data_IF_633260961786
#
_entry.id   IF_633260961786
#
_cell.length_a   1.000
_cell.length_b   1.000
_cell.length_c   1.000
_cell.angle_alpha   90.00
_cell.angle_beta   90.00
_cell.angle_gamma   90.00
#
_symmetry.space_group_name_H-M   'P 1'
#
loop_
_entity.id
_entity.type
_entity.pdbx_description
1 polymer ?
#
# COMPACT_ATOMS: atom_id res chain seq x y z
N UNK A 1 -18.48 28.93 -23.99
CA UNK A 1 -18.67 27.89 -23.23
C UNK A 1 -20.04 28.42 -22.08
N UNK A 2 -21.15 27.93 -22.06
CA UNK A 2 -21.82 28.42 -21.12
C UNK A 2 -21.62 27.42 -19.50
N UNK A 3 -21.70 27.88 -18.95
CA UNK A 3 -21.31 27.19 -17.24
C UNK A 3 -22.72 27.57 -16.95
N UNK A 4 -23.50 26.81 -15.83
CA UNK A 4 -24.84 26.87 -15.75
C UNK A 4 -24.60 26.26 -13.96
N UNK A 5 -24.17 27.22 -12.87
CA UNK A 5 -24.12 26.65 -11.29
C UNK A 5 -24.86 26.45 -11.02
N UNK A 6 -26.25 26.37 -11.35
CA UNK A 6 -27.49 25.95 -10.56
C UNK A 6 -28.24 24.75 -11.21
N UNK A 7 -27.73 24.33 -12.32
CA UNK A 7 -27.80 22.81 -12.98
C UNK A 7 -26.84 21.83 -12.73
N UNK A 8 -26.91 21.23 -11.38
CA UNK A 8 -26.12 19.97 -10.51
C UNK A 8 -26.68 18.92 -11.46
N UNK A 9 -26.00 18.48 -12.29
CA UNK A 9 -25.77 16.87 -12.63
C UNK A 9 -25.36 16.08 -12.42
N UNK A 10 -24.23 16.29 -11.05
CA UNK A 10 -24.12 14.97 -10.40
C UNK A 10 -22.89 15.75 -9.26
N UNK A 11 -22.01 14.55 -8.56
CA UNK A 11 -21.17 14.93 -7.49
C UNK A 11 -20.16 14.12 -7.88
N UNK A 12 -18.85 14.67 -7.81
CA UNK A 12 -17.38 14.25 -8.15
C UNK A 12 -16.84 14.12 -7.27
N UNK A 13 -16.95 12.36 -7.34
CA UNK A 13 -15.95 11.99 -5.94
C UNK A 13 -14.71 12.32 -5.61
N UNK A 14 -14.36 12.61 -4.93
CA UNK A 14 -12.63 13.75 -3.97
C UNK A 14 -11.60 12.44 -4.26
N UNK A 15 -12.01 11.22 -4.17
CA UNK A 15 -11.61 9.93 -4.20
C UNK A 15 -10.64 9.38 -5.68
N UNK A 16 -11.46 10.05 -6.68
CA UNK A 16 -10.72 10.32 -8.16
C UNK A 16 -9.38 11.37 -8.33
N UNK A 17 -9.05 12.29 -7.35
CA UNK A 17 -7.77 12.56 -7.34
C UNK A 17 -7.07 12.08 -6.50
N UNK A 18 -7.04 10.48 -6.33
CA UNK A 18 -6.23 10.01 -5.80
C UNK A 18 -4.73 9.48 -6.40
N UNK A 19 -4.01 9.00 -5.63
CA UNK A 19 -2.53 8.73 -6.17
C UNK A 19 -2.48 7.13 -6.23
N UNK A 20 -1.52 6.97 -7.04
CA UNK A 20 -1.00 5.47 -6.93
C UNK A 20 0.61 5.42 -6.48
N UNK A 21 1.16 4.46 -6.19
CA UNK A 21 2.51 4.51 -5.11
C UNK A 21 3.15 2.80 -5.80
N UNK A 22 4.10 2.54 -6.42
CA UNK A 22 4.16 1.38 -6.75
C UNK A 22 5.65 1.24 -6.12
N UNK A 23 6.16 -0.21 -6.05
CA UNK A 23 7.91 -0.41 -6.28
C UNK A 23 8.08 -0.39 -7.20
N UNK A 24 8.34 0.85 -7.88
CA UNK A 24 9.08 1.30 -9.33
C UNK A 24 9.84 1.89 -9.14
N UNK A 25 11.13 1.88 -9.48
CA UNK A 25 12.10 3.30 -9.94
C UNK A 25 12.52 4.28 -8.36
N UNK A 26 11.72 5.15 -8.00
CA UNK A 26 12.22 5.76 -7.06
C UNK A 26 10.84 6.37 -6.89
N UNK A 27 9.93 5.35 -6.28
CA UNK A 27 8.48 6.33 -6.09
C UNK A 27 8.34 5.65 -4.51
N UNK A 28 9.10 4.46 -3.75
CA UNK A 28 9.20 4.23 -2.78
C UNK A 28 10.67 4.56 -2.17
N UNK A 29 11.79 3.77 -2.55
CA UNK A 29 13.22 3.92 -1.74
C UNK A 29 13.73 5.15 -2.91
N UNK A 30 14.34 6.26 -2.11
CA UNK A 30 14.67 7.27 -2.29
C UNK A 30 13.41 8.51 -2.97
N UNK A 31 12.42 7.91 -2.85
CA UNK A 31 11.00 9.04 -3.21
C UNK A 31 10.40 9.42 -1.95
N UNK A 32 9.30 8.33 -1.24
CA UNK A 32 8.44 8.96 0.01
C UNK A 32 9.72 8.12 0.75
N UNK A 33 10.64 7.20 0.83
CA UNK A 33 11.04 6.61 1.40
C UNK A 33 12.68 6.56 1.88
N UNK A 34 13.41 7.25 2.87
CA UNK A 34 14.81 7.24 2.39
C UNK A 34 15.86 6.81 3.74
N UNK A 35 14.84 5.55 4.37
CA UNK A 35 15.90 5.22 5.81
C UNK A 35 16.01 6.11 6.69
N UNK A 36 15.70 5.84 7.86
CA UNK A 36 16.34 6.89 9.44
C UNK A 36 17.32 7.16 9.29
N UNK A 37 18.34 6.54 8.86
CA UNK A 37 19.86 7.40 9.38
C UNK A 37 19.83 8.34 7.94
N UNK A 38 18.80 8.80 6.87
CA UNK A 38 18.97 9.56 5.94
C UNK A 38 19.55 10.46 6.55
N UNK A 39 20.34 11.77 5.38
CA UNK A 39 21.16 13.14 5.94
C UNK A 39 19.59 13.76 5.01
N UNK A 40 18.56 13.20 4.53
CA UNK A 40 17.28 14.03 4.18
C UNK A 40 16.17 14.14 4.98
N UNK A 41 15.76 15.02 5.56
CA UNK A 41 14.80 15.12 6.40
C UNK A 41 13.81 14.49 6.52
N UNK A 42 13.47 13.63 7.26
CA UNK A 42 12.66 12.69 7.17
C UNK A 42 12.31 11.95 8.59
N UNK A 43 10.93 11.59 9.25
CA UNK A 43 10.36 10.98 10.56
C UNK A 43 10.54 9.60 10.10
N UNK A 44 10.63 8.68 10.64
CA UNK A 44 10.68 7.47 10.67
C UNK A 44 11.14 6.62 9.68
N UNK A 45 12.56 7.20 8.77
CA UNK A 45 12.60 7.63 7.28
C UNK A 45 11.78 7.99 6.60
N UNK A 46 10.87 8.56 6.87
CA UNK A 46 9.35 8.92 5.38
C UNK A 46 9.92 10.66 5.57
N UNK A 47 10.45 10.71 4.00
CA UNK A 47 10.05 12.34 3.85
C UNK A 47 9.30 13.29 4.25
N UNK A 48 9.89 14.04 4.86
CA UNK A 48 9.02 15.03 5.39
C UNK A 48 8.77 16.39 4.44
N UNK A 49 9.40 16.29 3.30
CA UNK A 49 9.19 17.11 2.23
C UNK A 49 7.80 16.88 1.17
N UNK A 50 8.33 15.45 1.01
CA UNK A 50 7.19 14.42 0.41
C UNK A 50 5.99 14.37 1.06
N UNK A 51 5.71 14.50 2.40
CA UNK A 51 4.45 14.29 2.93
C UNK A 51 3.73 15.52 2.89
N UNK A 52 4.56 17.12 3.18
CA UNK A 52 3.97 18.21 3.09
C UNK A 52 3.89 18.10 1.21
N UNK A 53 3.99 18.08 0.68
CA UNK A 53 3.50 18.11 -0.43
C UNK A 53 2.34 17.42 -1.37
N UNK A 54 2.39 16.51 -0.35
CA UNK A 54 0.70 15.98 -0.90
C UNK A 54 0.22 16.34 -0.16
N UNK A 55 0.18 16.27 1.56
CA UNK A 55 -0.40 17.83 2.37
C UNK A 55 -1.31 18.76 1.50
N UNK A 56 -0.03 19.83 1.04
CA UNK A 56 -0.91 20.64 0.32
C UNK A 56 -1.68 20.21 -1.10
N UNK A 57 -1.91 19.33 -1.79
CA UNK A 57 -2.34 19.35 -2.91
C UNK A 57 -3.68 18.06 -2.16
N UNK A 58 -3.54 18.03 -1.07
CA UNK A 58 -5.29 17.19 -0.19
C UNK A 58 -5.61 16.11 -0.79
N UNK A 59 -4.05 15.31 -0.78
CA UNK A 59 -4.20 14.08 -1.78
C UNK A 59 -5.44 12.67 -0.91
N UNK A 60 -6.29 12.47 -1.35
CA UNK A 60 -7.59 11.74 -0.72
C UNK A 60 -7.32 10.25 -0.54
N UNK A 61 -6.49 9.85 -1.17
CA UNK A 61 -6.40 8.14 -1.07
C UNK A 61 -5.07 7.87 -1.77
N UNK A 62 -4.00 7.47 -0.93
CA UNK A 62 -3.13 6.50 -2.06
C UNK A 62 -3.08 4.70 -2.19
N UNK A 63 -3.00 4.16 -2.99
CA UNK A 63 -3.09 3.63 -3.72
C UNK A 63 -1.38 2.33 -3.76
N UNK A 64 -1.34 1.22 -2.64
CA UNK A 64 -0.13 0.40 -2.42
C UNK A 64 -0.39 -0.96 -2.41
N UNK A 65 1.10 -1.99 -2.85
CA UNK A 65 2.20 -1.63 -2.69
C UNK A 65 2.24 -1.97 -4.49
N UNK A 66 1.62 -1.57 -5.46
CA UNK A 66 1.99 -1.37 -6.36
C UNK A 66 0.89 -2.05 -7.71
N UNK A 67 1.39 -2.34 -8.77
CA UNK A 67 0.23 -2.97 -9.90
C UNK A 67 0.76 -3.90 -9.95
N UNK A 68 1.34 -4.04 -10.87
CA UNK A 68 2.35 -5.28 -11.08
C UNK A 68 2.92 -5.90 -9.99
N UNK A 69 3.77 -5.35 -9.48
CA UNK A 69 4.82 -5.35 -7.96
C UNK A 69 3.27 -6.11 -7.11
N UNK A 70 2.38 -5.81 -6.57
CA UNK A 70 1.44 -6.40 -5.88
C UNK A 70 1.52 -7.76 -6.18
N UNK A 71 1.34 -8.56 -6.98
CA UNK A 71 1.10 -9.46 -7.80
C UNK A 71 2.35 -10.58 -6.84
N UNK A 72 3.67 -9.62 -6.65
CA UNK A 72 4.42 -10.58 -6.56
C UNK A 72 4.98 -10.10 -4.98
N UNK A 73 3.99 -9.30 -4.64
CA UNK A 73 4.62 -9.31 -2.86
C UNK A 73 3.77 -9.72 -1.30
N UNK A 74 4.29 -10.39 -0.90
CA UNK A 74 3.97 -11.07 0.36
C UNK A 74 4.49 -9.91 1.72
N UNK A 75 2.82 -9.85 1.69
CA UNK A 75 3.35 -8.48 3.32
C UNK A 75 3.82 -9.22 4.16
N UNK A 76 3.68 -10.19 4.67
CA UNK A 76 4.37 -10.66 5.72
C UNK A 76 6.26 -10.43 5.57
N UNK A 77 6.72 -10.52 4.68
CA UNK A 77 7.95 -9.97 4.57
C UNK A 77 8.18 -8.43 4.85
N UNK A 78 7.34 -7.56 4.57
CA UNK A 78 7.77 -6.35 4.92
C UNK A 78 6.98 -6.13 6.53
N UNK A 79 7.30 -6.63 7.58
CA UNK A 79 6.75 -6.59 8.72
C UNK A 79 7.81 -6.78 9.59
N UNK A 80 7.78 -6.65 10.56
CA UNK A 80 8.70 -6.62 11.84
C UNK A 80 10.18 -5.85 11.94
N UNK A 81 10.92 -6.78 12.63
CA UNK A 81 12.57 -5.82 12.42
C UNK A 81 13.25 -6.07 11.58
N UNK A 82 13.14 -4.52 10.53
CA UNK A 82 13.73 -4.23 9.16
C UNK A 82 14.48 -5.10 9.23
N UNK A 83 15.96 -5.30 10.18
CA UNK A 83 16.72 -5.83 9.50
C UNK A 83 16.85 -7.48 9.17
N UNK A 84 15.88 -7.90 9.10
CA UNK A 84 14.89 -9.47 9.72
C UNK A 84 14.01 -9.59 8.37
N UNK A 85 13.88 -8.47 7.90
CA UNK A 85 13.26 -8.68 6.78
C UNK A 85 13.19 -9.24 5.40
N UNK A 86 12.54 -10.01 4.94
CA UNK A 86 13.03 -10.99 3.62
C UNK A 86 13.22 -9.88 2.61
N UNK A 87 14.38 -10.26 1.83
CA UNK A 87 14.64 -9.33 1.09
C UNK A 87 13.97 -10.43 -0.73
N UNK A 88 13.44 -9.60 -1.52
CA UNK A 88 12.90 -10.14 -3.16
C UNK A 88 13.73 -9.55 -3.91
N UNK A 89 13.33 -10.13 -5.03
CA UNK A 89 13.71 -9.66 -6.49
C UNK A 89 12.45 -9.09 -6.90
N UNK A 90 12.88 -7.73 -7.39
CA UNK A 90 11.35 -7.06 -8.19
C UNK A 90 11.27 -7.69 -9.90
N UNK A 91 10.81 -8.61 -10.19
CA UNK A 91 10.87 -9.62 -11.24
C UNK A 91 10.05 -8.57 -12.29
N UNK A 92 9.37 -7.19 -12.46
CA UNK A 92 8.42 -6.62 -13.06
C UNK A 92 9.13 -5.41 -13.06
N UNK A 93 9.59 -4.55 -12.22
CA UNK A 93 10.36 -3.43 -12.88
C UNK A 93 12.01 -3.19 -11.96
N UNK A 94 12.79 -3.71 -13.34
CA UNK A 94 14.23 -3.48 -13.09
C UNK A 94 14.89 -4.56 -12.60
N UNK A 95 14.53 -5.42 -12.12
CA UNK A 95 15.06 -6.48 -11.58
C UNK A 95 15.99 -6.32 -10.33
N UNK A 96 15.25 -5.44 -9.94
CA UNK A 96 16.20 -4.42 -8.61
C UNK A 96 16.10 -5.62 -7.37
N UNK A 97 16.81 -5.71 -5.98
CA UNK A 97 16.51 -6.07 -4.66
C UNK A 97 15.53 -5.07 -3.99
N UNK A 98 14.76 -5.63 -3.36
CA UNK A 98 13.82 -5.11 -2.59
C UNK A 98 14.14 -5.57 -1.38
N UNK A 99 13.96 -4.75 -0.39
CA UNK A 99 14.94 -5.12 1.20
C UNK A 99 13.76 -4.55 2.23
N UNK A 100 12.23 -4.45 1.48
CA UNK A 100 11.36 -4.71 2.42
C UNK A 100 11.26 -3.55 3.62
N UNK A 101 12.09 -2.77 3.76
CA UNK A 101 12.21 -1.51 4.64
C UNK A 101 10.85 -0.83 4.67
N UNK A 102 10.15 -0.58 3.62
CA UNK A 102 8.91 0.14 3.16
C UNK A 102 8.05 -1.10 3.39
N UNK A 103 7.02 -1.25 4.60
CA UNK A 103 5.85 -2.38 4.08
C UNK A 103 5.02 -1.85 4.95
N UNK A 104 4.05 -2.61 5.54
CA UNK A 104 2.81 -1.92 6.00
C UNK A 104 2.75 -1.09 7.19
N UNK A 105 3.79 -1.33 7.73
CA UNK A 105 3.68 0.01 9.36
C UNK A 105 4.03 1.30 8.52
N UNK A 106 5.29 1.47 7.67
CA UNK A 106 5.17 2.23 7.03
C UNK A 106 4.57 3.27 6.09
N UNK A 107 3.62 1.88 5.31
CA UNK A 107 2.42 2.62 4.43
C UNK A 107 1.55 3.39 5.37
N UNK A 108 1.10 2.88 6.39
CA UNK A 108 0.01 3.34 7.02
C UNK A 108 0.39 4.76 7.73
N UNK A 109 1.87 4.42 8.43
CA UNK A 109 2.46 6.10 8.78
C UNK A 109 2.61 6.56 8.12
N UNK A 110 2.74 6.92 6.95
CA UNK A 110 2.60 7.73 5.89
C UNK A 110 1.58 8.41 5.37
N UNK A 111 0.58 7.70 5.15
CA UNK A 111 -0.84 8.14 4.79
C UNK A 111 -1.32 8.63 6.54
N UNK A 112 -1.10 8.46 7.87
CA UNK A 112 -1.64 9.02 8.69
C UNK A 112 -0.71 10.58 8.55
N UNK A 113 0.42 10.40 8.30
CA UNK A 113 1.21 11.68 8.02
C UNK A 113 0.55 12.82 7.15
N UNK A 114 -0.07 12.10 5.82
CA UNK A 114 -0.53 12.97 5.25
C UNK A 114 -1.89 13.03 5.52
N UNK A 115 -2.36 12.36 6.15
CA UNK A 115 -4.19 12.37 5.87
C UNK A 115 -4.94 11.69 5.15
N UNK A 116 -4.48 11.17 4.23
CA UNK A 116 -5.04 10.48 2.83
C UNK A 116 -5.93 8.86 3.37
N UNK A 117 -6.39 8.14 2.77
CA UNK A 117 -6.90 6.86 3.40
C UNK A 117 -6.12 6.02 2.43
N UNK A 118 -5.78 5.15 2.79
CA UNK A 118 -5.27 3.94 2.30
C UNK A 118 -5.82 3.00 1.76
N UNK A 119 -5.17 3.11 0.54
CA UNK A 119 -5.70 2.05 -0.74
C UNK A 119 -4.78 0.77 -0.94
N UNK A 120 -5.25 -0.75 -0.80
CA UNK A 120 -4.05 -1.89 -0.60
C UNK A 120 -4.47 -2.35 -1.81
N UNK A 121 -3.66 -3.11 -2.35
CA UNK A 121 -3.81 -3.73 -3.78
C UNK A 121 -3.30 -5.29 -2.99
N UNK A 122 -4.33 -6.36 -3.21
CA UNK A 122 -3.60 -7.74 -2.87
C UNK A 122 -3.15 -8.22 -3.63
N UNK A 123 -2.58 -9.35 -3.55
CA UNK A 123 -1.47 -10.46 -4.37
C UNK A 123 -2.43 -11.77 -4.32
N UNK A 124 -3.09 -11.39 -5.74
CA UNK A 124 -3.50 -12.78 -6.37
C UNK A 124 -2.80 -13.46 -7.28
N UNK A 125 -1.92 -13.27 -7.61
CA UNK A 125 -0.88 -13.64 -8.74
C UNK A 125 0.19 -14.82 -8.25
N UNK A 126 0.89 -14.39 -7.13
CA UNK A 126 1.56 -15.52 -6.32
C UNK A 126 1.05 -15.72 -4.69
N UNK A 127 0.21 -15.04 -3.79
CA UNK A 127 -0.24 -15.05 -3.35
C UNK A 127 -1.45 -15.78 -2.78
N UNK A 128 -1.86 -16.06 -1.94
CA UNK A 128 -3.17 -16.89 -1.34
C UNK A 128 -4.41 -15.89 -1.08
N UNK A 129 -5.06 -16.33 -1.39
CA UNK A 129 -6.72 -15.73 -0.75
C UNK A 129 -6.65 -15.68 1.33
N UNK A 130 -5.87 -16.63 1.52
CA UNK A 130 -5.73 -16.76 2.95
C UNK A 130 -4.45 -15.86 3.19
N UNK A 131 -3.33 -15.64 2.32
CA UNK A 131 -2.86 -14.70 2.66
C UNK A 131 -3.15 -13.37 3.03
N UNK A 132 -4.22 -12.54 2.22
CA UNK A 132 -4.58 -11.77 1.62
C UNK A 132 -5.70 -11.41 3.01
N UNK A 133 -6.49 -12.58 3.49
CA UNK A 133 -7.27 -12.67 4.68
C UNK A 133 -6.83 -12.37 5.81
N UNK A 134 -5.54 -13.07 6.05
CA UNK A 134 -4.63 -12.80 6.99
C UNK A 134 -4.21 -10.94 6.97
N UNK A 135 -3.52 -10.65 6.17
CA UNK A 135 -3.55 -9.53 5.98
C UNK A 135 -4.56 -8.35 6.35
N UNK A 136 -5.91 -8.58 6.03
CA UNK A 136 -6.68 -7.58 6.24
C UNK A 136 -7.37 -7.69 7.96
N UNK A 137 -6.64 -9.01 8.32
CA UNK A 137 -6.84 -9.65 9.55
C UNK A 137 -6.07 -8.17 10.81
N UNK A 138 -5.22 -8.74 10.37
CA UNK A 138 -3.76 -8.24 10.55
C UNK A 138 -3.64 -6.57 10.75
N UNK A 139 -4.09 -5.75 9.90
CA UNK A 139 -4.63 -4.39 9.81
C UNK A 139 -5.89 -3.96 10.81
N UNK A 140 -6.95 -4.89 10.51
CA UNK A 140 -8.28 -4.31 11.03
C UNK A 140 -8.82 -5.04 11.91
N UNK A 141 -8.31 -6.31 12.55
CA UNK A 141 -8.79 -6.77 13.87
C UNK A 141 -8.73 -6.27 14.86
N UNK A 142 -9.40 -6.34 15.96
CA UNK A 142 -9.29 -6.07 17.78
C UNK A 142 -9.40 -6.61 18.08
N UNK A 143 -10.04 -8.00 17.70
CA UNK A 143 -10.17 -9.31 18.57
C UNK A 143 -8.74 -9.96 18.81
N UNK A 144 -9.03 -10.51 19.68
CA UNK A 144 -7.31 -11.79 20.17
C UNK A 144 -7.59 -12.74 19.22
N UNK A 145 -6.17 -12.83 18.58
CA UNK A 145 -5.93 -13.51 17.25
C UNK A 145 -4.72 -13.46 16.62
N UNK A 146 -3.96 -14.43 16.23
CA UNK A 146 -2.67 -14.34 15.68
C UNK A 146 -2.06 -13.32 15.26
N UNK A 147 -2.62 -12.82 14.08
CA UNK A 147 -2.96 -11.33 13.40
C UNK A 147 -2.60 -10.65 13.90
N UNK A 148 -3.53 -10.25 15.20
CA UNK A 148 -3.56 -8.88 15.90
C UNK A 148 -2.32 -9.11 16.73
N UNK A 149 -1.94 -10.55 17.45
CA UNK A 149 -0.77 -10.23 18.38
C UNK A 149 0.63 -10.39 17.75
N UNK A 150 0.46 -10.83 16.20
CA UNK A 150 1.44 -10.44 15.83
C UNK A 150 1.74 -8.58 14.91
N UNK A 151 0.69 -7.86 15.14
CA UNK A 151 0.76 -6.42 15.10
C UNK A 151 1.34 -5.84 16.53
N UNK A 152 0.67 -6.29 17.42
CA UNK A 152 0.89 -5.79 18.76
C UNK A 152 2.61 -6.11 18.68
N UNK A 153 3.32 -7.08 18.49
CA UNK A 153 4.10 -7.54 18.95
C UNK A 153 5.50 -6.85 17.73
N UNK A 154 4.82 -6.02 16.56
CA UNK A 154 5.55 -5.79 15.97
C UNK A 154 5.28 -3.57 15.62
N UNK A 155 4.85 -3.65 17.43
CA UNK A 155 4.68 -2.14 17.71
C UNK A 155 3.63 -1.36 17.29
N UNK A 156 1.98 -2.18 16.93
CA UNK A 156 1.48 -1.33 16.65
C UNK A 156 -0.06 -2.16 17.73
N UNK A 157 -0.60 -1.44 18.66
CA UNK A 157 -1.31 -1.47 19.69
C UNK A 157 -3.06 -1.88 18.82
N UNK A 158 -3.49 -0.38 17.88
CA UNK A 158 -4.96 -0.68 17.88
C UNK A 158 -4.81 -0.64 15.98
N UNK A 159 -5.75 -1.60 15.57
CA UNK A 159 -6.03 -1.35 14.30
C UNK A 159 -5.82 0.01 13.62
N UNK A 160 -5.61 -0.72 12.14
CA UNK A 160 -5.32 1.25 11.61
C UNK A 160 -6.85 0.81 10.67
N UNK A 161 -7.41 1.85 10.17
CA UNK A 161 -8.71 2.28 9.76
C UNK A 161 -8.12 1.36 7.60
N UNK A 162 -8.85 0.93 7.19
CA UNK A 162 -8.60 0.16 5.90
C UNK A 162 -10.27 0.63 5.14
N UNK A 163 -10.23 1.21 4.21
CA UNK A 163 -11.51 1.54 3.58
C UNK A 163 -11.42 1.06 2.34
N UNK A 164 -10.29 1.06 1.20
CA UNK A 164 -10.23 0.74 0.20
C UNK A 164 -9.20 -1.06 -0.13
N UNK A 165 -10.05 -1.80 -0.10
CA UNK A 165 -9.05 -3.09 -0.74
C UNK A 165 -9.00 -3.31 -2.28
N UNK A 166 -8.00 -3.43 -3.29
CA UNK A 166 -7.79 -4.12 -4.45
C UNK A 166 -7.80 -5.74 -4.22
N UNK A 167 -8.75 -6.32 -4.76
CA UNK A 167 -8.63 -7.92 -4.48
C UNK A 167 -7.79 -8.51 -6.12
N UNK A 168 -6.53 -8.49 -6.20
CA UNK A 168 -5.76 -8.43 -6.88
C UNK A 168 -5.72 -7.21 -7.95
N UNK A 169 -4.29 -7.64 -8.76
CA UNK A 169 -4.24 -6.30 -10.12
C UNK A 169 -4.35 -7.05 -10.83
N UNK A 170 -4.87 -7.02 -12.42
CA UNK A 170 -4.84 -7.01 -13.39
C UNK A 170 -4.63 -8.53 -13.94
N UNK A 171 -5.83 -9.12 -12.93
CA UNK A 171 -5.48 -10.85 -13.42
C UNK A 171 -5.77 -11.24 -14.37
N UNK A 172 -5.78 -10.80 -15.21
CA UNK A 172 -5.80 -11.46 -17.21
C UNK A 172 -4.13 -11.33 -17.44
N UNK A 173 -3.45 -10.75 -16.70
CA UNK A 173 -2.43 -10.32 -16.57
C UNK A 173 -1.33 -10.50 -16.09
N UNK A 174 -0.30 -9.73 -15.09
CA UNK A 174 0.82 -9.89 -14.14
C UNK A 174 0.05 -10.45 -13.16
N UNK A 175 -1.30 -10.51 -12.86
CA UNK A 175 -1.91 -10.46 -11.46
C UNK A 175 -2.57 -11.97 -11.43
N UNK A 176 -1.49 -13.18 -12.48
CA UNK A 176 -2.06 -14.39 -12.53
C UNK A 176 -2.29 -14.67 -13.76
N UNK A 177 -2.78 -14.11 -14.62
CA UNK A 177 -2.72 -14.90 -16.27
C UNK A 177 -3.94 -15.53 -15.64
N UNK A 178 -5.04 -15.18 -15.37
CA UNK A 178 -6.32 -15.62 -15.19
C UNK A 178 -7.66 -15.54 -15.54
N UNK A 179 -8.49 -16.37 -16.43
CA UNK A 179 -9.61 -16.23 -16.95
C UNK A 179 -10.72 -15.79 -16.05
N UNK A 180 -11.80 -15.07 -16.08
CA UNK A 180 -13.01 -14.57 -15.48
C UNK A 180 -13.59 -15.61 -14.39
N UNK A 181 -13.86 -16.76 -15.06
CA UNK A 181 -14.36 -17.80 -13.96
C UNK A 181 -13.34 -18.17 -13.33
N UNK A 182 -11.91 -18.41 -13.63
CA UNK A 182 -10.87 -19.02 -12.42
C UNK A 182 -10.61 -17.48 -11.58
N UNK A 183 -10.58 -16.60 -12.08
CA UNK A 183 -10.66 -15.23 -10.79
C UNK A 183 -11.68 -15.47 -10.27
N UNK A 184 -13.16 -15.88 -10.43
CA UNK A 184 -14.06 -15.14 -9.50
C UNK A 184 -14.48 -16.59 -8.56
N UNK A 185 -13.55 -18.14 -8.78
CA UNK A 185 -13.62 -18.96 -8.22
C UNK A 185 -12.65 -19.35 -7.43
N UNK A 186 -11.59 -18.54 -7.04
CA UNK A 186 -10.98 -18.44 -5.60
C UNK A 186 -11.58 -17.56 -5.03
#
# INVERSE_FOLDING_TARGET
MYVNGSDRKGHINPEIYGHFSEHLGRCIYNGIYVGEDSSIPNTNGIRNDIVEAFRNIRMPVLRWPGGCFADEYHWKDGIGEKSQRKKMINTHWGGVTEDNSFGTHEFFDFCEMVGCEPYLSGNLGSGTVREMSEWIEYITSDNDSPMTQLRKKNGREKPWKLKYLGVGNESWGCGGNMSPEQYSAL
#
